data_IF_112932630280
#
_entry.id   IF_112932630280
#
_cell.length_a   1.000
_cell.length_b   1.000
_cell.length_c   1.000
_cell.angle_alpha   90.00
_cell.angle_beta   90.00
_cell.angle_gamma   90.00
#
_symmetry.space_group_name_H-M   'P 1'
#
loop_
_entity.id
_entity.type
_entity.pdbx_description
1 polymer ?
#
# COMPACT_ATOMS: atom_id res chain seq x y z
N UNK A 1 6.67 12.79 10.28
CA UNK A 1 5.59 11.99 9.28
C UNK A 1 5.22 11.24 8.34
N UNK A 2 4.51 10.05 9.07
CA UNK A 2 4.24 8.63 8.66
C UNK A 2 2.82 8.03 7.83
N UNK A 3 2.62 9.35 6.97
CA UNK A 3 1.41 9.09 6.32
C UNK A 3 1.66 8.54 4.32
N UNK A 4 2.78 8.38 4.38
CA UNK A 4 2.74 8.32 2.70
C UNK A 4 2.78 6.68 2.88
N UNK A 5 3.69 6.19 3.78
CA UNK A 5 4.11 4.30 3.64
C UNK A 5 3.08 3.40 3.59
N UNK A 6 1.60 3.98 3.73
CA UNK A 6 0.33 3.27 4.24
C UNK A 6 -0.41 3.41 2.86
N UNK A 7 -0.15 4.49 1.96
CA UNK A 7 -0.65 4.31 0.83
C UNK A 7 -0.59 3.62 -0.37
N UNK A 8 0.28 2.84 -0.18
CA UNK A 8 1.00 1.52 -1.05
C UNK A 8 0.98 0.37 -0.30
N UNK A 9 1.21 0.32 0.87
CA UNK A 9 1.06 -1.07 1.84
C UNK A 9 -0.41 -1.80 2.40
N UNK A 10 -1.45 -0.61 2.64
CA UNK A 10 -2.64 -0.75 2.66
C UNK A 10 -3.83 -1.62 1.34
N UNK A 11 -3.21 -1.18 0.25
CA UNK A 11 -4.00 -1.47 -1.01
C UNK A 11 -3.14 -2.82 -1.35
N UNK A 12 -1.64 -3.23 -0.79
CA UNK A 12 -1.38 -4.62 -1.49
C UNK A 12 -1.81 -5.47 -0.26
N UNK A 13 -1.84 -5.09 0.86
CA UNK A 13 -2.37 -6.01 2.09
C UNK A 13 -3.69 -6.12 1.51
N UNK A 14 -4.64 -5.31 1.30
CA UNK A 14 -6.03 -6.20 0.85
C UNK A 14 -6.49 -7.02 -0.41
N UNK A 15 -5.15 -6.33 -1.58
CA UNK A 15 -5.37 -7.46 -2.54
C UNK A 15 -5.10 -9.02 -2.26
N UNK A 16 -4.18 -8.80 -1.10
CA UNK A 16 -3.25 -10.49 -1.08
C UNK A 16 -4.34 -11.05 0.04
N UNK A 17 -5.40 -10.22 0.94
CA UNK A 17 -6.30 -10.97 1.63
C UNK A 17 -7.35 -11.39 0.99
N UNK A 18 -8.14 -10.65 -0.19
CA UNK A 18 -8.91 -11.11 -0.93
C UNK A 18 -8.27 -12.01 -1.86
N UNK A 19 -7.23 -12.58 -2.40
CA UNK A 19 -6.77 -13.65 -3.13
C UNK A 19 -6.86 -14.76 -2.23
N UNK A 20 -5.97 -14.67 -0.83
CA UNK A 20 -6.01 -15.61 -0.42
C UNK A 20 -7.17 -16.93 0.12
N UNK A 21 -8.20 -15.65 0.47
CA UNK A 21 -9.71 -16.32 0.60
C UNK A 21 -10.05 -16.77 -0.71
N UNK A 22 -9.94 -16.05 -1.71
CA UNK A 22 -10.67 -16.73 -2.79
C UNK A 22 -9.82 -18.15 -3.52
N UNK A 23 -8.59 -18.05 -3.05
CA UNK A 23 -7.84 -19.45 -3.56
C UNK A 23 -8.10 -20.87 -2.16
N UNK A 24 -8.40 -19.95 -0.81
CA UNK A 24 -8.92 -21.37 -0.24
C UNK A 24 -10.07 -21.61 -0.67
N UNK A 25 -10.84 -20.65 -0.90
CA UNK A 25 -12.18 -21.31 -1.22
C UNK A 25 -12.52 -21.95 -1.95
N UNK A 26 -11.21 -21.81 -3.36
CA UNK A 26 -11.42 -22.44 -4.60
C UNK A 26 -11.20 -23.75 -4.61
N UNK A 27 -9.65 -23.81 -3.70
CA UNK A 27 -8.64 -24.72 -4.13
C UNK A 27 -8.77 -25.74 -3.15
N UNK A 28 -8.70 -25.38 -1.95
CA UNK A 28 -8.47 -25.97 -0.78
C UNK A 28 -9.50 -25.82 0.74
N UNK A 29 -10.74 -26.41 -0.01
CA UNK A 29 -11.66 -26.35 0.83
C UNK A 29 -11.78 -27.67 1.94
N UNK A 30 -10.67 -28.54 1.52
CA UNK A 30 -10.46 -29.39 3.11
C UNK A 30 -9.77 -28.64 4.02
N UNK A 31 -9.53 -27.12 4.24
CA UNK A 31 -8.65 -26.61 4.56
C UNK A 31 -9.76 -26.26 5.84
N UNK A 32 -9.78 -26.63 7.18
CA UNK A 32 -10.69 -25.91 8.66
C UNK A 32 -10.82 -24.55 8.35
N UNK A 33 -12.09 -23.90 8.40
CA UNK A 33 -12.56 -22.66 8.53
C UNK A 33 -11.20 -22.41 9.93
N UNK A 34 -10.93 -22.50 10.86
CA UNK A 34 -10.08 -22.05 12.15
C UNK A 34 -8.35 -21.85 10.96
N UNK A 35 -8.14 -22.92 10.42
CA UNK A 35 -6.72 -22.80 10.06
C UNK A 35 -6.65 -21.67 8.39
N UNK A 36 -8.06 -21.83 7.99
CA UNK A 36 -8.23 -21.10 6.59
C UNK A 36 -7.90 -19.41 7.26
N UNK A 37 -8.24 -19.01 8.18
CA UNK A 37 -8.14 -17.66 8.88
C UNK A 37 -7.00 -17.49 9.13
N UNK A 38 -6.62 -18.68 9.87
CA UNK A 38 -5.00 -18.59 10.18
C UNK A 38 -4.26 -18.24 9.39
N UNK A 39 -4.26 -18.78 7.83
CA UNK A 39 -2.90 -18.85 6.98
C UNK A 39 -3.44 -17.42 6.47
N UNK A 40 -4.64 -16.59 6.16
CA UNK A 40 -5.32 -15.54 5.50
C UNK A 40 -4.23 -14.58 6.48
N UNK A 41 -4.29 -14.58 7.56
CA UNK A 41 -3.60 -13.59 8.61
C UNK A 41 -2.30 -13.49 8.53
N UNK A 42 -1.73 -14.26 8.33
CA UNK A 42 -0.45 -14.58 8.48
C UNK A 42 0.17 -14.59 6.84
N UNK A 43 -0.53 -14.68 6.00
CA UNK A 43 -0.40 -14.26 4.49
C UNK A 43 -0.32 -12.65 4.48
N UNK A 44 -1.43 -12.03 5.05
CA UNK A 44 -1.52 -10.84 5.03
C UNK A 44 0.01 -9.71 6.04
N UNK A 45 0.24 -10.22 6.97
CA UNK A 45 0.94 -10.18 7.80
C UNK A 45 2.19 -10.03 6.73
N UNK A 46 2.80 -11.29 6.18
CA UNK A 46 3.86 -11.35 5.20
C UNK A 46 4.17 -10.40 4.40
N UNK A 47 3.13 -10.25 3.31
CA UNK A 47 2.88 -9.02 2.85
C UNK A 47 2.75 -7.89 2.26
N UNK A 48 2.17 -7.22 4.30
CA UNK A 48 2.80 -5.85 4.87
C UNK A 48 4.25 -5.87 4.89
N UNK A 49 4.48 -7.04 5.23
CA UNK A 49 6.09 -6.97 5.96
C UNK A 49 6.83 -6.71 4.82
N UNK A 50 6.64 -7.69 3.60
CA UNK A 50 7.43 -7.20 2.17
C UNK A 50 7.17 -5.84 1.50
N UNK A 51 5.90 -5.65 1.50
CA UNK A 51 5.82 -4.28 1.24
C UNK A 51 6.70 -3.09 1.77
N UNK A 52 6.50 -3.37 3.57
CA UNK A 52 7.67 -2.32 4.11
C UNK A 52 8.53 -2.41 3.97
N UNK A 53 9.43 -3.38 3.39
CA UNK A 53 10.71 -3.51 2.98
C UNK A 53 10.93 -3.01 1.32
N UNK A 54 10.25 -3.75 0.50
CA UNK A 54 10.16 -3.07 -1.08
C UNK A 54 9.68 -1.77 -1.07
N UNK A 55 8.95 -0.38 -0.27
CA UNK A 55 8.41 0.66 -0.35
C UNK A 55 9.76 1.15 0.41
N UNK A 56 10.50 2.10 0.21
CA UNK A 56 11.44 3.17 0.47
C UNK A 56 10.56 4.37 1.03
N UNK A 57 10.73 4.85 2.27
CA UNK A 57 10.60 6.13 2.38
C UNK A 57 10.81 7.00 0.66
N UNK A 58 10.03 6.85 0.31
CA UNK A 58 10.52 8.52 -1.00
C UNK A 58 10.48 9.64 -0.15
N UNK A 59 11.98 10.06 0.20
CA UNK A 59 12.19 11.18 0.41
C UNK A 59 12.30 12.18 -0.77
N UNK A 60 10.42 12.50 0.03
CA UNK A 60 10.01 13.58 -1.70
C UNK A 60 11.29 14.63 -1.52
N UNK A 61 12.01 14.48 -2.53
CA UNK A 61 12.34 15.70 -3.34
C UNK A 61 11.17 16.92 -3.15
N UNK A 62 10.96 17.76 -2.04
CA UNK A 62 10.58 18.95 -2.42
C UNK A 62 10.11 19.09 -3.52
N UNK A 63 8.78 19.38 -3.85
CA UNK A 63 8.15 19.78 -4.70
C UNK A 63 8.87 21.06 -5.36
N UNK A 64 9.41 21.47 -6.36
CA UNK A 64 10.28 22.64 -6.56
C UNK A 64 9.70 23.72 -6.43
N UNK A 65 9.25 24.50 -5.64
CA UNK A 65 8.86 25.61 -5.32
C UNK A 65 8.44 26.29 -7.04
N UNK A 66 7.18 26.19 -7.19
CA UNK A 66 6.62 26.89 -8.31
C UNK A 66 6.59 28.13 -8.49
N UNK A 67 7.58 28.65 -9.39
CA UNK A 67 7.83 30.09 -9.81
C UNK A 67 7.16 30.99 -10.19
N UNK A 68 6.88 31.52 -8.56
CA UNK A 68 6.02 32.47 -8.90
C UNK A 68 6.05 33.81 -9.74
N UNK A 69 5.02 33.47 -10.73
CA UNK A 69 5.01 34.24 -12.10
C UNK A 69 4.61 36.13 -11.58
N UNK A 70 4.95 36.73 -11.28
CA UNK A 70 5.04 38.11 -10.79
C UNK A 70 4.90 38.93 -12.44
N UNK A 71 4.33 38.70 -13.23
CA UNK A 71 4.11 39.46 -14.22
C UNK A 71 2.82 40.31 -13.90
N UNK A 72 3.51 41.69 -12.90
CA UNK A 72 2.62 42.94 -12.70
C UNK A 72 3.08 43.86 -14.04
N UNK A 73 2.47 43.97 -15.23
CA UNK A 73 2.74 45.06 -16.15
C UNK A 73 1.36 46.22 -15.44
N UNK A 74 2.89 46.84 -15.29
CA UNK A 74 2.10 48.98 -15.09
C UNK A 74 3.51 49.39 -15.50
N UNK A 75 3.54 49.95 -17.13
CA UNK A 75 2.78 51.07 -17.45
C UNK A 75 2.04 52.18 -16.39
N UNK A 76 3.32 53.12 -16.73
CA UNK A 76 2.83 54.62 -16.79
C UNK A 76 4.17 55.06 -16.78
#
# INVERSE_FOLDING_TARGET
MEKRRFKFVIPSMVVVAVGAILMLRNYFQEVSTRDSVLLVVVATLFSGFVAYILFPHDDEEKPDPKPMNMKKKTSK
#
